data_IF_038809140652
#
_entry.id   IF_038809140652
#
_cell.length_a   1.000
_cell.length_b   1.000
_cell.length_c   1.000
_cell.angle_alpha   90.00
_cell.angle_beta   90.00
_cell.angle_gamma   90.00
#
_symmetry.space_group_name_H-M   'P 1'
#
loop_
_entity.id
_entity.type
_entity.pdbx_description
1 polymer ?
#
# COMPACT_ATOMS: atom_id res chain seq x y z
N UNK A 1 -31.18 -18.67 8.17
CA UNK A 1 -30.56 -19.01 6.99
C UNK A 1 -29.45 -19.31 7.04
N UNK A 2 -28.78 -20.68 6.97
CA UNK A 2 -27.48 -21.17 6.79
C UNK A 2 -26.90 -20.76 5.56
N UNK A 3 -26.26 -19.59 5.74
CA UNK A 3 -25.22 -19.44 4.56
C UNK A 3 -23.72 -19.99 4.38
N UNK A 4 -23.56 -20.20 3.41
CA UNK A 4 -22.43 -21.16 3.09
C UNK A 4 -21.13 -20.34 3.70
N UNK A 5 -20.51 -21.74 4.57
CA UNK A 5 -19.08 -20.86 4.80
C UNK A 5 -17.91 -20.85 3.80
N UNK A 6 -17.40 -19.21 3.86
CA UNK A 6 -16.53 -18.58 3.48
C UNK A 6 -15.03 -19.00 3.92
N UNK A 7 -14.03 -19.68 2.87
CA UNK A 7 -12.97 -20.17 3.06
C UNK A 7 -12.16 -19.36 2.43
N UNK A 8 -12.09 -18.68 1.55
CA UNK A 8 -11.08 -18.28 0.95
C UNK A 8 -10.71 -16.81 1.19
N UNK A 9 -10.55 -16.50 2.77
CA UNK A 9 -9.81 -15.62 3.33
C UNK A 9 -8.22 -14.95 2.87
N UNK A 10 -7.78 -15.69 2.23
CA UNK A 10 -6.28 -15.28 1.72
C UNK A 10 -6.31 -14.37 0.32
N UNK A 11 -7.30 -14.63 -0.25
CA UNK A 11 -7.91 -14.11 -1.41
C UNK A 11 -8.50 -12.45 -1.13
N UNK A 12 -9.53 -12.75 -0.17
CA UNK A 12 -9.99 -11.33 0.27
C UNK A 12 -10.86 -11.36 1.57
N UNK A 13 -11.08 -10.32 2.74
CA UNK A 13 -11.52 -10.53 3.98
C UNK A 13 -13.21 -9.27 3.97
N UNK A 14 -13.93 -9.64 4.33
CA UNK A 14 -14.92 -8.64 4.86
C UNK A 14 -14.52 -7.61 5.52
N UNK A 15 -15.24 -6.31 5.02
CA UNK A 15 -14.17 -5.33 5.79
C UNK A 15 -15.15 -4.83 6.99
N UNK A 16 -14.30 -4.78 7.93
CA UNK A 16 -14.53 -4.37 9.20
C UNK A 16 -15.90 -3.22 9.56
N UNK A 17 -17.01 -3.52 9.99
CA UNK A 17 -18.08 -2.56 9.76
C UNK A 17 -17.36 -0.99 10.46
N UNK A 18 -16.82 -0.70 11.57
CA UNK A 18 -16.24 0.14 12.07
C UNK A 18 -15.18 0.91 10.86
N UNK A 19 -14.85 -0.06 10.16
CA UNK A 19 -14.12 0.82 9.07
C UNK A 19 -14.43 0.64 7.96
N UNK A 20 -15.50 0.36 7.66
CA UNK A 20 -16.88 0.26 6.76
C UNK A 20 -17.62 1.98 6.71
N UNK A 21 -17.24 2.22 7.93
CA UNK A 21 -18.51 3.61 8.36
C UNK A 21 -17.62 4.18 8.30
N UNK A 22 -16.19 4.52 8.99
CA UNK A 22 -15.19 5.59 8.49
C UNK A 22 -14.90 5.06 7.11
N UNK A 23 -14.82 5.23 6.22
CA UNK A 23 -14.82 4.55 4.48
C UNK A 23 -15.98 6.01 3.68
N UNK A 24 -17.34 5.51 4.52
CA UNK A 24 -18.31 5.83 4.03
C UNK A 24 -18.41 7.30 4.35
N UNK A 25 -17.53 8.37 5.41
CA UNK A 25 -17.48 9.60 5.55
C UNK A 25 -17.02 10.38 4.86
N UNK A 26 -16.46 9.38 3.50
CA UNK A 26 -15.28 10.00 2.48
C UNK A 26 -16.04 9.94 1.38
N UNK A 27 -16.96 8.96 1.43
CA UNK A 27 -17.62 8.62 0.14
C UNK A 27 -18.73 9.67 -0.59
N UNK A 28 -19.15 10.16 -0.06
CA UNK A 28 -20.71 10.80 -0.01
C UNK A 28 -20.87 12.72 0.17
N UNK A 29 -21.28 13.07 -1.00
CA UNK A 29 -21.82 14.86 -0.45
C UNK A 29 -22.00 15.46 0.51
N UNK A 30 -22.39 14.64 1.96
CA UNK A 30 -22.78 14.70 3.47
C UNK A 30 -21.62 14.56 4.09
N UNK A 31 -20.89 13.73 3.50
CA UNK A 31 -19.07 13.94 4.14
C UNK A 31 -18.11 14.90 3.98
N UNK A 32 -16.62 14.14 4.08
CA UNK A 32 -15.61 15.07 3.52
C UNK A 32 -14.87 14.25 2.56
N UNK A 33 -15.75 13.88 1.51
CA UNK A 33 -15.13 14.01 -0.09
C UNK A 33 -14.42 14.89 -0.38
N UNK A 34 -13.45 14.74 -0.51
CA UNK A 34 -12.16 15.54 -1.72
C UNK A 34 -11.25 14.78 -1.89
N UNK A 35 -10.34 15.95 -3.67
CA UNK A 35 -9.12 15.67 -3.58
C UNK A 35 -8.22 16.29 -2.66
N UNK A 36 -6.88 15.07 -2.17
CA UNK A 36 -6.44 15.49 -1.03
C UNK A 36 -4.89 16.75 -1.57
N UNK A 37 -5.15 16.70 -3.05
CA UNK A 37 -4.22 17.95 -3.81
C UNK A 37 -4.58 18.54 -4.12
N UNK A 38 -5.85 19.20 -4.12
CA UNK A 38 -6.66 20.33 -3.93
C UNK A 38 -6.76 21.14 -3.09
N UNK A 39 -5.37 22.15 -3.48
CA UNK A 39 -4.77 22.94 -2.30
C UNK A 39 -5.91 24.30 -2.21
N UNK A 40 -6.42 24.50 -3.20
CA UNK A 40 -6.84 25.61 -3.59
C UNK A 40 -8.57 26.22 -2.65
N UNK A 41 -8.85 24.83 -1.85
CA UNK A 41 -10.44 25.12 -1.36
C UNK A 41 -10.42 23.75 -0.22
N UNK A 42 -11.65 24.25 0.37
CA UNK A 42 -11.69 23.50 1.90
C UNK A 42 -11.69 21.76 1.54
N UNK A 43 -12.90 22.00 0.75
CA UNK A 43 -12.88 20.22 0.49
C UNK A 43 -11.06 19.18 0.38
N UNK A 44 -10.72 20.51 -0.60
CA UNK A 44 -8.97 19.62 -0.69
C UNK A 44 -8.24 19.13 0.61
N UNK A 45 -8.52 20.63 1.59
CA UNK A 45 -7.67 20.83 2.86
C UNK A 45 -8.48 19.69 3.69
N UNK A 46 -9.35 19.22 3.99
CA UNK A 46 -9.82 18.28 4.69
C UNK A 46 -9.79 17.00 4.26
N UNK A 47 -9.84 16.63 2.87
CA UNK A 47 -9.10 15.19 2.22
C UNK A 47 -7.87 15.34 2.96
N UNK A 48 -6.66 16.43 2.75
CA UNK A 48 -4.99 16.14 2.87
C UNK A 48 -5.92 16.30 4.15
N UNK A 49 -6.08 16.56 5.75
CA UNK A 49 -5.42 16.45 6.52
C UNK A 49 -6.41 14.86 7.19
N UNK A 50 -7.39 14.14 6.72
CA UNK A 50 -7.50 13.30 6.90
C UNK A 50 -6.90 11.76 6.09
N UNK A 51 -5.96 12.39 5.46
CA UNK A 51 -5.01 11.71 4.82
C UNK A 51 -3.65 11.28 5.85
N UNK A 52 -3.35 12.90 6.13
CA UNK A 52 -2.13 12.62 6.74
C UNK A 52 -2.54 12.64 8.57
N UNK A 53 -3.77 12.41 8.94
CA UNK A 53 -4.11 11.66 10.23
C UNK A 53 -4.08 10.03 10.09
N UNK A 54 -4.54 9.62 8.97
CA UNK A 54 -4.59 7.98 9.15
C UNK A 54 -2.39 7.93 8.83
N UNK A 55 -1.80 8.69 7.85
CA UNK A 55 -0.75 8.19 7.79
C UNK A 55 0.14 8.45 8.95
N UNK A 56 -0.42 9.26 10.16
CA UNK A 56 0.37 9.14 11.52
C UNK A 56 0.15 8.05 12.33
N UNK A 57 -1.62 7.73 12.07
CA UNK A 57 -2.22 6.58 13.04
C UNK A 57 -0.90 5.07 12.57
N UNK A 58 -1.18 5.13 10.80
CA UNK A 58 -0.48 3.95 10.68
C UNK A 58 1.25 3.89 11.15
N UNK A 59 1.69 4.79 11.03
CA UNK A 59 3.04 5.30 11.63
C UNK A 59 3.22 5.04 12.87
N UNK A 60 2.15 5.57 14.07
CA UNK A 60 2.46 5.18 15.39
C UNK A 60 2.32 3.65 15.91
N UNK A 61 1.43 2.63 14.94
CA UNK A 61 1.30 1.53 15.03
C UNK A 61 2.73 0.57 14.87
N UNK A 62 2.75 0.84 14.21
CA UNK A 62 4.39 0.10 13.93
C UNK A 62 5.67 1.04 14.10
N UNK A 63 5.42 2.02 14.92
CA UNK A 63 6.46 2.52 15.34
C UNK A 63 7.68 3.37 14.49
N UNK A 64 7.02 3.76 13.16
CA UNK A 64 7.66 4.56 12.33
C UNK A 64 7.72 6.14 12.40
N UNK A 65 8.32 6.70 11.85
CA UNK A 65 8.28 8.19 11.31
C UNK A 65 6.86 8.23 10.48
N UNK A 66 6.12 9.27 10.25
CA UNK A 66 5.19 9.23 9.09
C UNK A 66 5.57 9.56 7.60
N UNK A 67 6.44 9.87 7.68
CA UNK A 67 7.23 10.35 6.61
C UNK A 67 7.86 9.09 5.75
N UNK A 68 7.83 7.96 6.66
CA UNK A 68 8.27 6.40 6.06
C UNK A 68 7.10 5.79 5.61
N UNK A 69 5.86 6.42 5.58
CA UNK A 69 4.57 5.81 5.51
C UNK A 69 4.45 6.51 3.59
N UNK A 70 4.41 5.42 2.80
CA UNK A 70 3.79 5.52 1.22
C UNK A 70 2.46 5.07 0.91
N UNK A 71 1.57 5.78 0.53
CA UNK A 71 0.23 5.04 0.32
C UNK A 71 0.63 4.94 -1.26
N UNK A 72 -0.01 3.43 -1.83
CA UNK A 72 0.24 3.01 -2.99
C UNK A 72 -1.62 2.22 -3.23
N UNK A 73 -1.84 2.20 -4.46
CA UNK A 73 -2.72 1.81 -5.21
C UNK A 73 -3.24 0.19 -4.73
N UNK A 74 -2.13 -0.62 -4.16
CA UNK A 74 -2.28 -2.06 -3.32
C UNK A 74 -0.73 -2.76 -3.70
N UNK A 75 -1.22 -3.85 -3.34
CA UNK A 75 0.15 -4.83 -2.65
C UNK A 75 1.28 -4.59 -3.86
N UNK A 76 0.85 -5.10 -5.28
CA UNK A 76 1.61 -4.88 -6.58
C UNK A 76 2.40 -3.77 -6.87
N UNK A 77 1.89 -2.65 -6.40
CA UNK A 77 2.64 -1.19 -6.59
C UNK A 77 3.77 -1.30 -5.41
N UNK A 78 2.92 -1.61 -4.31
CA UNK A 78 4.15 -1.62 -3.15
C UNK A 78 5.17 -2.04 -3.00
N UNK A 79 4.81 -3.68 -3.72
CA UNK A 79 6.21 -4.58 -3.73
C UNK A 79 7.03 -4.00 -5.00
N UNK A 80 6.22 -3.67 -5.89
CA UNK A 80 7.55 -3.01 -6.97
C UNK A 80 8.18 -1.95 -6.45
N UNK A 81 7.62 -0.76 -5.74
CA UNK A 81 8.28 0.28 -5.15
C UNK A 81 9.26 0.23 -4.29
N UNK A 82 9.11 -0.92 -3.49
CA UNK A 82 10.04 -1.67 -2.24
C UNK A 82 11.20 -2.33 -3.36
N UNK A 83 10.95 -3.35 -3.80
CA UNK A 83 12.09 -3.84 -4.06
C UNK A 83 12.71 -3.40 -5.54
N UNK A 84 12.50 -2.47 -6.07
CA UNK A 84 12.79 -1.87 -7.56
C UNK A 84 14.16 -0.46 -6.21
N UNK A 85 13.08 0.03 -5.30
CA UNK A 85 13.61 1.30 -5.05
C UNK A 85 14.76 1.01 -4.10
N UNK A 86 14.49 -0.21 -3.04
CA UNK A 86 15.76 -0.96 -2.43
C UNK A 86 16.93 -1.23 -3.43
N UNK A 87 16.37 -2.15 -4.40
CA UNK A 87 17.71 -2.40 -5.16
C UNK A 87 18.82 -1.50 -6.25
N UNK A 88 17.73 -0.54 -6.23
CA UNK A 88 18.64 0.76 -7.11
C UNK A 88 19.59 1.61 -6.39
N UNK A 89 18.57 2.10 -5.57
CA UNK A 89 19.27 2.81 -3.99
C UNK A 89 20.63 2.03 -3.60
N UNK A 90 20.81 0.78 -3.54
CA UNK A 90 22.05 0.15 -3.12
C UNK A 90 22.70 -0.18 -3.80
N UNK A 91 22.59 -0.33 -5.31
CA UNK A 91 23.10 -1.19 -6.40
C UNK A 91 24.90 -0.98 -6.04
N UNK A 92 24.95 -0.03 -5.79
CA UNK A 92 26.61 0.04 -5.64
C UNK A 92 27.37 -0.40 -4.31
N UNK A 93 26.76 -1.50 -3.72
CA UNK A 93 26.91 -2.40 -2.64
C UNK A 93 26.82 -3.80 -2.85
N UNK A 94 25.71 -3.51 -4.09
CA UNK A 94 25.88 -5.09 -5.02
C UNK A 94 24.90 -5.11 -5.41
N UNK A 95 24.25 -6.53 -6.64
CA UNK A 95 23.24 -6.56 -7.04
C UNK A 95 22.98 -8.15 -6.89
N UNK A 96 22.15 -8.44 -5.60
CA UNK A 96 21.71 -9.48 -5.80
C UNK A 96 20.59 -9.66 -4.58
N UNK A 97 19.81 -10.26 -5.38
CA UNK A 97 18.35 -10.29 -4.46
C UNK A 97 18.48 -11.59 -4.06
N UNK A 98 17.73 -11.88 -3.15
CA UNK A 98 17.19 -13.33 -2.14
C UNK A 98 15.56 -13.29 -2.66
N UNK A 99 15.25 -14.39 -3.21
CA UNK A 99 13.14 -14.45 -2.87
C UNK A 99 13.12 -15.83 -2.61
N UNK A 100 11.42 -16.03 -2.33
CA UNK A 100 11.18 -17.34 -2.11
C UNK A 100 10.47 -17.61 -3.64
N UNK A 101 10.76 -18.76 -4.29
CA UNK A 101 9.88 -19.50 -5.00
C UNK A 101 8.56 -19.90 -4.98
N UNK A 102 8.09 -19.29 -4.29
CA UNK A 102 6.62 -19.06 -3.00
C UNK A 102 5.50 -17.97 -3.48
N UNK A 103 6.65 -16.72 -3.75
CA UNK A 103 5.92 -15.26 -3.67
C UNK A 103 4.97 -15.21 -4.27
N UNK A 104 3.91 -14.47 -4.31
CA UNK A 104 3.37 -13.76 -5.07
C UNK A 104 3.94 -13.14 -6.86
N UNK A 105 3.01 -13.75 -7.59
CA UNK A 105 3.71 -13.11 -9.06
C UNK A 105 4.17 -11.31 -9.12
N UNK A 106 3.59 -10.34 -8.22
CA UNK A 106 4.12 -9.25 -8.25
C UNK A 106 5.74 -9.61 -7.33
N UNK A 107 5.96 -10.32 -6.69
CA UNK A 107 7.48 -10.38 -6.54
C UNK A 107 8.33 -10.92 -6.94
N UNK A 108 7.66 -12.15 -7.61
CA UNK A 108 8.08 -12.70 -8.82
C UNK A 108 8.74 -11.61 -10.15
N UNK A 109 7.49 -11.18 -10.86
CA UNK A 109 7.82 -10.48 -12.06
C UNK A 109 8.61 -9.41 -11.38
N UNK A 110 8.58 -8.39 -10.43
CA UNK A 110 9.54 -7.54 -9.67
C UNK A 110 11.01 -8.27 -10.18
N UNK A 111 11.49 -9.34 -9.54
CA UNK A 111 12.48 -9.93 -9.65
C UNK A 111 12.90 -10.21 -10.89
N UNK A 112 12.49 -10.73 -11.40
CA UNK A 112 12.70 -11.18 -13.09
C UNK A 112 12.49 -9.87 -13.78
N UNK A 113 12.31 -9.21 -13.83
CA UNK A 113 13.01 -7.28 -14.45
C UNK A 113 13.99 -7.11 -13.85
N UNK A 114 14.28 -7.15 -12.38
CA UNK A 114 15.71 -6.94 -11.59
C UNK A 114 16.34 -7.68 -12.81
N UNK A 115 16.39 -9.01 -12.95
CA UNK A 115 17.39 -9.75 -13.64
C UNK A 115 17.86 -9.22 -14.79
N UNK A 116 16.74 -8.82 -15.71
CA UNK A 116 16.82 -8.17 -17.06
C UNK A 116 17.72 -6.99 -16.95
N UNK A 117 17.52 -6.35 -15.71
CA UNK A 117 18.62 -5.25 -15.57
C UNK A 117 19.85 -5.71 -14.87
N UNK A 118 20.29 -6.89 -15.15
CA UNK A 118 21.36 -7.71 -14.95
C UNK A 118 21.88 -7.85 -13.23
N UNK A 119 20.71 -8.00 -12.57
CA UNK A 119 21.19 -8.46 -11.00
C UNK A 119 20.57 -10.04 -10.93
N UNK A 120 21.57 -10.34 -9.92
CA UNK A 120 21.35 -11.88 -9.95
C UNK A 120 20.66 -12.18 -8.77
N UNK A 121 19.53 -13.22 -9.05
CA UNK A 121 18.15 -13.65 -8.00
C UNK A 121 18.38 -14.76 -8.06
N UNK A 122 18.40 -15.13 -6.58
CA UNK A 122 18.25 -16.52 -6.12
C UNK A 122 16.90 -17.00 -5.48
#
# INVERSE_FOLDING_TARGET
MNLPIYLDYASTTPVDPAVADKMMQFLTPTGQFGNPASRSHVFGWQAEAAVEDARTDVATLIGADPREIVWTSGATEANNLAIKGCAHFNQRKGKHVITSKIEHKAVLDTCRQLEREGWEVT
#
